data_IF_935960778010
#
_entry.id   IF_935960778010
#
_cell.length_a   1.000
_cell.length_b   1.000
_cell.length_c   1.000
_cell.angle_alpha   90.00
_cell.angle_beta   90.00
_cell.angle_gamma   90.00
#
_symmetry.space_group_name_H-M   'P 1'
#
loop_
_entity.id
_entity.type
_entity.pdbx_description
1 polymer ?
#
# COMPACT_ATOMS: atom_id res chain seq x y z
N UNK A 1 -23.14 -17.87 11.54
CA UNK A 1 -23.52 -17.15 10.79
C UNK A 1 -24.59 -17.94 10.21
N UNK A 2 -25.70 -16.85 10.22
CA UNK A 2 -27.03 -18.10 8.86
C UNK A 2 -26.42 -18.16 7.33
N UNK A 3 -26.89 -18.96 6.76
CA UNK A 3 -26.48 -19.69 5.54
C UNK A 3 -27.28 -19.11 4.49
N UNK A 4 -28.64 -18.53 4.64
CA UNK A 4 -29.22 -17.66 3.72
C UNK A 4 -28.14 -16.08 3.59
N UNK A 5 -27.59 -15.42 4.91
CA UNK A 5 -26.82 -14.57 4.94
C UNK A 5 -25.67 -14.93 4.53
N UNK A 6 -24.73 -15.17 4.35
CA UNK A 6 -23.57 -15.64 3.80
C UNK A 6 -23.81 -15.80 2.31
N UNK A 7 -24.89 -16.56 1.52
CA UNK A 7 -24.95 -16.63 -0.02
C UNK A 7 -25.45 -14.90 -0.25
N UNK A 8 -25.91 -13.97 0.29
CA UNK A 8 -26.37 -12.67 -0.60
C UNK A 8 -25.02 -11.90 0.41
N UNK A 9 -24.06 -12.32 1.15
CA UNK A 9 -22.60 -11.37 0.96
C UNK A 9 -22.29 -12.30 -0.03
N UNK A 10 -21.99 -13.35 -0.83
CA UNK A 10 -21.41 -13.33 -1.63
C UNK A 10 -21.43 -12.90 -2.98
N UNK A 11 -23.38 -13.12 -3.22
CA UNK A 11 -23.75 -12.17 -4.69
C UNK A 11 -23.09 -10.86 -4.42
N UNK A 12 -23.23 -10.08 -3.40
CA UNK A 12 -23.29 -8.57 -2.94
C UNK A 12 -21.74 -7.93 -3.62
N UNK A 13 -20.13 -9.65 -3.18
CA UNK A 13 -19.49 -9.23 -3.39
C UNK A 13 -18.89 -9.27 -4.63
N UNK A 14 -19.38 -10.76 -5.26
CA UNK A 14 -19.50 -10.89 -6.91
C UNK A 14 -19.67 -9.36 -7.63
N UNK A 15 -20.96 -9.33 -7.20
CA UNK A 15 -21.99 -8.31 -8.13
C UNK A 15 -20.72 -6.80 -7.87
N UNK A 16 -19.95 -6.46 -6.77
CA UNK A 16 -19.60 -5.45 -6.69
C UNK A 16 -18.04 -5.32 -7.07
N UNK A 17 -17.32 -7.13 -7.50
CA UNK A 17 -16.30 -7.03 -8.02
C UNK A 17 -16.51 -6.66 -9.62
N UNK A 18 -17.29 -7.52 -9.91
CA UNK A 18 -17.89 -7.56 -11.15
C UNK A 18 -17.83 -5.74 -12.01
N UNK A 19 -18.91 -5.02 -10.69
CA UNK A 19 -18.83 -3.71 -11.32
C UNK A 19 -17.55 -2.67 -11.43
N UNK A 20 -16.25 -3.25 -10.37
CA UNK A 20 -15.41 -2.68 -10.79
C UNK A 20 -14.38 -2.51 -11.69
N UNK A 21 -14.85 -4.19 -11.68
CA UNK A 21 -13.86 -4.75 -12.77
C UNK A 21 -14.35 -3.98 -14.38
N UNK A 22 -15.44 -4.10 -14.51
CA UNK A 22 -15.95 -3.26 -15.97
C UNK A 22 -15.50 -1.68 -15.82
N UNK A 23 -15.58 -0.95 -14.63
CA UNK A 23 -15.42 0.29 -14.50
C UNK A 23 -14.07 0.94 -14.94
N UNK A 24 -13.20 -0.20 -14.12
CA UNK A 24 -11.57 -0.46 -14.88
C UNK A 24 -11.32 -0.64 -16.00
N UNK A 25 -11.76 -1.74 -16.92
CA UNK A 25 -11.78 -2.15 -18.61
C UNK A 25 -12.68 -0.72 -18.77
N UNK A 26 -13.38 0.18 -18.61
CA UNK A 26 -13.79 1.23 -19.35
C UNK A 26 -12.67 3.00 -19.32
N UNK A 27 -12.47 2.61 -17.84
CA UNK A 27 -11.25 3.30 -17.62
C UNK A 27 -9.67 3.14 -18.61
N UNK A 28 -9.35 1.94 -18.56
CA UNK A 28 -8.11 1.28 -19.41
C UNK A 28 -8.55 1.71 -20.64
N UNK A 29 -9.83 1.48 -21.15
CA UNK A 29 -10.20 2.01 -22.92
C UNK A 29 -10.13 3.63 -23.37
N UNK A 30 -10.19 4.34 -22.25
CA UNK A 30 -9.96 5.77 -22.23
C UNK A 30 -8.39 6.56 -21.79
N UNK A 31 -8.02 5.34 -21.41
CA UNK A 31 -6.57 5.73 -20.99
C UNK A 31 -5.29 6.05 -21.92
N UNK A 32 -4.44 6.56 -21.59
CA UNK A 32 -3.06 6.85 -22.24
C UNK A 32 -1.95 5.09 -21.27
N UNK A 33 -1.78 4.28 -22.35
CA UNK A 33 -0.86 3.35 -21.83
C UNK A 33 0.62 3.95 -20.92
N UNK A 34 1.05 2.53 -20.12
CA UNK A 34 1.68 2.84 -19.32
C UNK A 34 2.10 4.25 -18.21
N UNK A 35 3.06 4.38 -18.02
CA UNK A 35 3.29 5.32 -17.10
C UNK A 35 4.00 6.88 -17.22
N UNK A 36 3.40 7.96 -17.30
CA UNK A 36 3.84 8.96 -17.79
C UNK A 36 4.11 10.35 -17.09
N UNK A 37 4.98 10.05 -16.42
CA UNK A 37 5.02 11.37 -15.16
C UNK A 37 4.67 12.53 -15.84
N UNK A 38 3.91 13.48 -15.38
CA UNK A 38 4.05 15.38 -15.72
C UNK A 38 2.22 15.20 -14.84
N UNK A 39 1.86 16.52 -14.72
CA UNK A 39 0.68 17.30 -14.06
C UNK A 39 0.19 17.77 -14.97
N UNK A 40 0.27 18.01 -16.06
CA UNK A 40 -0.68 19.12 -16.97
C UNK A 40 -1.78 18.34 -17.33
N UNK A 41 -1.65 16.96 -17.76
CA UNK A 41 -3.16 15.69 -17.92
C UNK A 41 -3.94 16.18 -16.96
N UNK A 42 -2.99 15.38 -15.66
CA UNK A 42 -4.45 15.75 -14.70
C UNK A 42 -4.75 16.87 -13.96
N UNK A 43 -4.33 17.77 -13.74
CA UNK A 43 -4.49 19.30 -13.77
C UNK A 43 -5.55 19.88 -14.55
N UNK A 44 -5.34 19.51 -15.75
CA UNK A 44 -6.61 20.00 -17.06
C UNK A 44 -7.80 19.15 -16.80
N UNK A 45 -7.18 17.89 -16.57
CA UNK A 45 -9.11 16.99 -15.98
C UNK A 45 -9.21 17.63 -14.96
N UNK A 46 -9.06 17.92 -13.67
CA UNK A 46 -9.27 18.43 -12.37
C UNK A 46 -10.19 19.80 -12.58
N UNK A 47 -9.39 20.67 -13.38
CA UNK A 47 -9.68 21.89 -13.85
C UNK A 47 -11.22 21.96 -14.22
N UNK A 48 -11.33 20.88 -15.37
CA UNK A 48 -12.55 20.21 -16.16
C UNK A 48 -13.79 19.93 -15.31
N UNK A 49 -13.16 18.88 -14.03
CA UNK A 49 -14.20 18.38 -12.83
C UNK A 49 -14.76 19.90 -11.82
N UNK A 50 -14.20 20.90 -12.03
CA UNK A 50 -14.15 22.57 -11.34
C UNK A 50 -13.39 22.06 -9.76
N UNK A 51 -12.01 21.54 -10.15
CA UNK A 51 -11.16 21.51 -9.19
C UNK A 51 -11.58 20.65 -8.16
N UNK A 52 -11.97 19.37 -7.61
CA UNK A 52 -12.31 18.82 -6.55
C UNK A 52 -10.66 18.51 -5.65
N UNK A 53 -10.04 18.83 -6.30
CA UNK A 53 -8.70 18.27 -5.25
C UNK A 53 -8.03 19.84 -4.23
N UNK A 54 -8.82 20.78 -4.38
CA UNK A 54 -8.91 22.41 -3.50
C UNK A 54 -9.93 21.87 -2.41
N UNK A 55 -9.47 22.74 -1.55
CA UNK A 55 -10.20 23.00 -0.26
C UNK A 55 -10.44 21.87 0.93
N UNK A 56 -10.05 20.56 0.55
CA UNK A 56 -9.98 19.55 1.48
C UNK A 56 -8.98 19.15 2.20
N UNK A 57 -8.14 19.36 3.57
CA UNK A 57 -7.34 19.31 4.71
C UNK A 57 -6.79 17.83 4.02
N UNK A 58 -5.17 17.68 3.74
CA UNK A 58 -5.33 16.52 3.26
C UNK A 58 -3.50 16.08 4.02
N UNK A 59 -3.41 14.68 4.43
CA UNK A 59 -2.23 14.36 4.93
C UNK A 59 -1.17 13.59 3.51
N UNK A 60 -0.35 14.16 3.45
CA UNK A 60 0.11 13.66 1.73
C UNK A 60 1.18 12.44 2.33
N UNK A 61 1.03 11.57 1.99
CA UNK A 61 2.22 9.98 2.01
C UNK A 61 2.63 9.87 1.38
N UNK A 62 3.78 9.80 0.89
CA UNK A 62 5.11 9.68 0.13
C UNK A 62 6.21 8.56 0.62
N UNK A 63 6.82 7.90 -0.11
CA UNK A 63 8.11 6.79 0.21
C UNK A 63 8.01 5.65 -1.03
N UNK A 64 8.96 5.05 -0.41
CA UNK A 64 9.29 3.79 -1.08
C UNK A 64 8.06 2.90 -0.35
N UNK A 65 8.35 2.58 0.73
CA UNK A 65 8.11 0.81 1.22
C UNK A 65 6.89 1.59 2.58
N UNK A 66 5.76 0.91 2.97
CA UNK A 66 5.10 1.63 4.10
C UNK A 66 4.13 2.68 4.17
N UNK A 67 4.37 3.28 2.65
CA UNK A 67 2.65 4.02 2.84
C UNK A 67 1.52 3.64 2.85
N UNK A 68 1.20 2.73 2.33
CA UNK A 68 -0.28 2.38 2.60
C UNK A 68 -0.53 1.76 4.11
N UNK A 69 0.32 1.11 4.99
CA UNK A 69 -0.05 0.76 6.11
C UNK A 69 0.30 1.98 7.28
N UNK A 70 0.68 3.26 6.77
CA UNK A 70 1.26 4.54 7.01
C UNK A 70 -0.24 5.18 7.13
N UNK A 71 -0.46 5.22 6.19
CA UNK A 71 -1.86 6.45 5.20
C UNK A 71 -2.96 5.74 5.84
N UNK A 72 -3.14 4.06 6.09
CA UNK A 72 -4.26 3.36 6.86
C UNK A 72 -4.06 3.58 7.79
N UNK A 73 -3.13 3.39 8.99
CA UNK A 73 -2.63 3.76 10.52
C UNK A 73 -3.44 5.58 10.70
N UNK A 74 -3.04 6.26 9.52
CA UNK A 74 -3.64 7.76 10.13
C UNK A 74 -4.68 7.96 9.88
N UNK A 75 -5.55 7.38 9.24
CA UNK A 75 -6.94 6.92 8.55
C UNK A 75 -7.38 6.63 9.84
N UNK A 76 -7.10 5.26 10.34
CA UNK A 76 -7.74 4.77 11.34
C UNK A 76 -7.76 5.55 12.65
N UNK A 77 -6.53 6.00 12.98
CA UNK A 77 -6.72 7.21 14.03
C UNK A 77 -7.03 8.09 13.81
N UNK A 78 -7.80 9.26 12.95
CA UNK A 78 -8.38 9.94 12.93
C UNK A 78 -9.61 9.73 12.81
N UNK A 79 -10.21 8.47 12.02
CA UNK A 79 -11.28 8.08 12.43
C UNK A 79 -11.92 8.58 13.64
N UNK A 80 -10.72 7.03 14.29
CA UNK A 80 -11.25 6.96 15.80
C UNK A 80 -11.51 8.56 16.93
N UNK A 81 -10.85 9.28 16.88
CA UNK A 81 -10.89 10.86 16.63
C UNK A 81 -12.09 11.36 16.75
N UNK A 82 -13.17 10.60 15.52
CA UNK A 82 -14.27 11.32 15.70
C UNK A 82 -14.88 12.01 14.16
N UNK A 83 -13.39 12.35 13.52
CA UNK A 83 -13.28 13.23 11.75
C UNK A 83 -13.77 11.91 11.17
N UNK A 84 -14.68 12.82 10.47
CA UNK A 84 -14.59 12.23 8.75
C UNK A 84 -13.60 12.29 7.97
N UNK A 85 -13.05 10.95 7.81
CA UNK A 85 -11.85 10.15 6.84
C UNK A 85 -12.40 9.96 5.56
N UNK A 86 -11.33 10.39 4.38
CA UNK A 86 -11.29 9.99 3.31
C UNK A 86 -10.03 9.66 3.33
N UNK A 87 -9.87 8.00 2.57
CA UNK A 87 -8.59 7.32 2.42
C UNK A 87 -8.45 7.09 0.93
N UNK A 88 -7.23 7.53 0.78
CA UNK A 88 -7.35 7.14 -1.01
C UNK A 88 -5.74 6.61 -0.85
N UNK A 89 -5.44 4.86 -1.44
CA UNK A 89 -4.63 4.60 -1.16
C UNK A 89 -4.14 3.79 -2.66
N UNK A 90 -2.74 3.27 -3.09
CA UNK A 90 -2.73 2.61 -4.51
C UNK A 90 -1.34 1.32 -4.21
N UNK A 91 -1.28 0.72 -5.16
CA UNK A 91 -2.62 -0.06 -5.95
C UNK A 91 -3.31 -0.65 -4.98
N UNK A 92 -4.65 -1.18 -5.64
CA UNK A 92 -5.56 -1.99 -4.74
C UNK A 92 -5.22 -3.50 -5.23
N UNK A 93 -6.03 -4.44 -3.91
CA UNK A 93 -5.38 -5.67 -3.79
C UNK A 93 -5.98 -6.51 -5.01
N UNK A 94 -7.40 -6.43 -4.75
CA UNK A 94 -7.88 -7.25 -5.40
C UNK A 94 -9.41 -6.38 -6.47
N UNK A 95 -9.36 -5.08 -6.27
CA UNK A 95 -10.58 -4.24 -6.87
C UNK A 95 -10.14 -2.78 -6.95
N UNK A 96 -10.77 -1.91 -7.86
CA UNK A 96 -10.35 -0.44 -8.12
C UNK A 96 -10.94 0.23 -6.44
N UNK A 97 -12.03 -0.65 -6.36
CA UNK A 97 -12.77 0.26 -4.97
C UNK A 97 -12.28 0.48 -3.79
N UNK A 98 -11.17 -0.18 -3.64
CA UNK A 98 -10.82 -0.41 -2.39
C UNK A 98 -9.57 0.78 -2.44
N UNK A 99 -9.12 1.50 -3.37
CA UNK A 99 -8.24 2.78 -3.51
C UNK A 99 -9.10 4.37 -2.67
N UNK A 100 -10.42 4.13 -2.37
CA UNK A 100 -10.84 5.25 -2.15
C UNK A 100 -11.96 4.61 -0.95
N UNK A 101 -11.84 4.84 0.52
CA UNK A 101 -12.83 4.45 1.36
C UNK A 101 -12.99 6.20 2.04
N UNK A 102 -13.95 6.12 2.48
CA UNK A 102 -14.93 7.18 3.64
C UNK A 102 -15.12 6.37 5.06
N UNK A 103 -14.47 6.96 6.02
CA UNK A 103 -15.05 6.33 7.55
C UNK A 103 -14.73 5.13 7.28
N UNK A 104 -13.54 4.70 6.67
CA UNK A 104 -12.98 3.33 6.62
C UNK A 104 -13.84 2.36 6.05
N UNK A 105 -15.13 2.62 5.19
CA UNK A 105 -15.86 1.85 4.37
C UNK A 105 -15.32 2.56 2.96
N UNK A 106 -15.70 1.42 1.86
CA UNK A 106 -15.73 1.36 0.56
C UNK A 106 -16.62 2.28 0.12
N UNK A 107 -16.24 2.92 -1.08
CA UNK A 107 -17.92 4.12 -1.64
C UNK A 107 -18.52 3.21 -2.07
N UNK A 108 -19.69 3.27 -2.24
CA UNK A 108 -20.69 2.68 -3.14
C UNK A 108 -20.49 2.83 -4.67
N UNK A 109 -21.00 2.18 -5.20
CA UNK A 109 -20.61 1.77 -6.74
C UNK A 109 -21.32 2.66 -7.65
N UNK A 110 -22.71 3.70 -6.82
CA UNK A 110 -23.73 4.41 -7.47
C UNK A 110 -22.73 5.44 -7.74
N UNK A 111 -22.15 5.94 -6.46
CA UNK A 111 -21.38 7.23 -6.99
C UNK A 111 -20.23 6.78 -7.52
N UNK A 112 -19.46 5.83 -7.48
CA UNK A 112 -18.51 5.58 -8.75
C UNK A 112 -19.01 6.20 -10.15
N UNK A 113 -19.86 5.17 -10.26
CA UNK A 113 -20.72 5.78 -11.38
C UNK A 113 -21.23 7.05 -12.33
N UNK A 114 -21.90 7.76 -10.91
CA UNK A 114 -22.05 9.00 -11.26
C UNK A 114 -20.94 9.66 -11.70
N UNK A 115 -19.65 9.37 -10.98
CA UNK A 115 -18.56 10.82 -10.99
C UNK A 115 -17.66 10.12 -12.54
N UNK A 116 -18.10 8.87 -12.74
CA UNK A 116 -17.17 8.20 -14.17
C UNK A 116 -18.23 8.95 -15.12
N UNK A 117 -19.50 9.71 -15.02
CA UNK A 117 -20.14 9.79 -16.51
C UNK A 117 -19.45 11.15 -16.29
N UNK A 118 -19.27 12.28 -15.29
CA UNK A 118 -19.09 13.55 -15.38
C UNK A 118 -17.52 13.50 -15.80
N UNK A 119 -17.09 12.45 -15.48
CA UNK A 119 -15.59 12.69 -15.93
C UNK A 119 -15.10 12.05 -17.44
N UNK A 120 -16.27 11.03 -18.04
CA UNK A 120 -16.54 10.71 -19.40
C UNK A 120 -16.59 12.21 -20.77
N UNK A 121 -17.70 12.62 -19.62
CA UNK A 121 -18.31 13.79 -20.53
C UNK A 121 -17.03 15.45 -20.56
N UNK A 122 -16.34 14.95 -19.29
CA UNK A 122 -15.20 16.53 -19.34
C UNK A 122 -14.28 15.71 -20.60
N UNK A 123 -13.72 14.85 -20.20
CA UNK A 123 -13.06 14.25 -21.37
C UNK A 123 -13.66 14.40 -23.24
N UNK A 124 -14.68 13.76 -23.59
CA UNK A 124 -15.25 14.36 -24.43
C UNK A 124 -15.27 15.40 -25.15
N UNK A 125 -15.40 16.52 -24.41
CA UNK A 125 -15.62 18.21 -24.45
C UNK A 125 -14.29 18.90 -24.75
N UNK A 126 -13.61 18.37 -23.88
CA UNK A 126 -12.17 18.72 -24.27
C UNK A 126 -11.27 18.21 -25.24
N UNK A 127 -10.84 18.80 -26.41
CA UNK A 127 -10.05 18.76 -27.74
C UNK A 127 -9.05 18.22 -26.71
N UNK A 128 -7.77 18.66 -26.09
CA UNK A 128 -6.05 18.22 -25.44
C UNK A 128 -6.40 17.33 -24.66
N UNK A 129 -7.38 16.79 -23.94
CA UNK A 129 -7.81 15.74 -23.10
C UNK A 129 -7.47 14.44 -24.09
N UNK A 130 -8.63 14.52 -25.47
CA UNK A 130 -8.54 13.73 -26.57
C UNK A 130 -7.39 13.67 -26.98
N UNK A 131 -6.98 14.69 -27.42
CA UNK A 131 -5.51 14.48 -28.10
C UNK A 131 -4.74 13.39 -27.42
N UNK A 132 -4.58 13.98 -25.85
CA UNK A 132 -3.47 13.65 -25.03
C UNK A 132 -3.91 12.92 -23.50
N UNK A 133 -4.41 11.87 -23.79
CA UNK A 133 -5.07 11.08 -22.75
C UNK A 133 -4.75 11.14 -21.75
N UNK A 134 -5.40 11.10 -20.30
CA UNK A 134 -4.83 10.94 -18.82
C UNK A 134 -4.46 9.25 -19.26
N UNK A 135 -3.28 9.26 -18.40
CA UNK A 135 -3.08 7.82 -17.44
C UNK A 135 -3.82 6.87 -17.05
N UNK A 136 -4.19 6.13 -16.51
CA UNK A 136 -5.28 4.71 -15.97
C UNK A 136 -5.39 5.63 -14.39
N UNK A 137 -3.86 5.67 -13.78
CA UNK A 137 -3.61 6.46 -12.44
C UNK A 137 -3.94 7.92 -12.38
N UNK A 138 -4.03 8.69 -13.28
CA UNK A 138 -4.39 10.07 -13.53
C UNK A 138 -6.33 9.90 -13.60
N UNK A 139 -6.89 9.11 -14.15
CA UNK A 139 -8.42 9.19 -14.46
C UNK A 139 -8.90 8.74 -13.21
N UNK A 140 -8.29 7.33 -12.33
CA UNK A 140 -8.36 6.68 -11.22
C UNK A 140 -8.19 8.28 -9.76
N UNK A 141 -7.28 8.72 -9.97
CA UNK A 141 -7.36 9.95 -8.90
C UNK A 141 -7.81 10.97 -9.04
N UNK A 142 -8.06 11.72 -10.29
CA UNK A 142 -9.21 12.46 -10.58
C UNK A 142 -10.35 12.15 -10.40
N UNK A 143 -11.28 11.06 -10.38
CA UNK A 143 -12.37 10.52 -10.16
C UNK A 143 -12.39 10.06 -8.60
N UNK A 144 -11.18 9.75 -7.72
CA UNK A 144 -11.43 9.78 -6.38
C UNK A 144 -11.50 10.85 -5.73
N UNK A 145 -10.30 12.05 -6.28
CA UNK A 145 -10.46 12.78 -5.88
C UNK A 145 -11.99 13.39 -5.89
N UNK A 146 -12.33 13.66 -6.81
CA UNK A 146 -14.16 14.59 -7.01
C UNK A 146 -15.21 13.72 -6.24
N UNK A 147 -15.31 12.71 -6.08
CA UNK A 147 -15.67 11.94 -5.08
C UNK A 147 -15.61 12.58 -3.64
N UNK A 148 -14.36 12.22 -3.24
CA UNK A 148 -13.82 12.73 -2.16
C UNK A 148 -14.27 14.64 -1.71
N UNK A 149 -14.68 14.95 -2.99
CA UNK A 149 -15.07 16.30 -2.72
C UNK A 149 -16.48 16.84 -2.50
N UNK A 150 -17.10 15.90 -3.05
CA UNK A 150 -18.84 15.64 -2.98
C UNK A 150 -18.87 15.13 -1.29
N UNK A 151 -17.92 14.13 -0.51
CA UNK A 151 -18.03 13.26 0.41
C UNK A 151 -17.39 14.54 1.64
N UNK A 152 -17.40 15.51 1.30
CA UNK A 152 -16.42 16.51 1.99
C UNK A 152 -15.43 15.94 3.52
N UNK A 153 -15.03 15.16 3.57
CA UNK A 153 -13.99 14.72 4.86
C UNK A 153 -13.69 16.22 5.41
N UNK A 154 -13.80 15.74 6.88
CA UNK A 154 -12.29 16.55 7.67
C UNK A 154 -11.23 16.56 7.22
N UNK A 155 -10.80 15.44 6.83
CA UNK A 155 -9.28 15.43 6.81
C UNK A 155 -9.19 14.16 5.41
N UNK A 156 -8.69 14.13 4.29
CA UNK A 156 -7.97 13.31 3.51
C UNK A 156 -6.64 12.71 3.90
N UNK A 157 -6.32 11.55 3.71
CA UNK A 157 -5.19 10.59 3.58
C UNK A 157 -5.15 10.43 2.44
N UNK A 158 -3.72 10.99 2.06
CA UNK A 158 -3.45 10.74 0.77
C UNK A 158 -2.07 10.07 0.12
N UNK A 159 -2.37 8.74 -0.54
CA UNK A 159 -0.91 7.85 -1.12
C UNK A 159 -0.45 8.21 -2.23
N UNK A 160 0.58 8.51 -2.51
CA UNK A 160 0.85 8.95 -3.48
C UNK A 160 1.43 7.40 -4.65
N UNK A 161 1.40 7.72 -5.98
CA UNK A 161 1.34 6.67 -6.21
C UNK A 161 2.90 6.17 -7.15
N UNK A 162 3.59 7.24 -7.22
CA UNK A 162 4.96 7.31 -7.97
C UNK A 162 5.77 8.45 -7.89
N UNK A 163 6.70 8.14 -7.07
CA UNK A 163 7.31 9.45 -6.51
C UNK A 163 7.36 10.48 -5.72
N UNK A 164 6.75 11.66 -6.12
CA UNK A 164 6.25 12.45 -5.44
C UNK A 164 5.55 13.64 -6.15
N UNK A 165 7.42 14.65 -6.93
CA UNK A 165 7.83 15.98 -8.02
C UNK A 165 6.28 15.76 -8.74
N UNK A 166 5.90 14.76 -9.13
CA UNK A 166 5.16 14.66 -10.89
C UNK A 166 3.97 13.65 -10.48
N UNK A 167 3.40 12.85 -9.11
CA UNK A 167 2.43 12.48 -8.98
C UNK A 167 1.23 13.01 -8.87
N UNK A 168 0.40 12.40 -9.57
CA UNK A 168 -1.00 12.85 -9.51
C UNK A 168 -1.54 13.74 -8.74
N UNK A 169 -1.18 13.02 -7.23
CA UNK A 169 -1.55 13.15 -5.92
C UNK A 169 -1.42 14.49 -5.39
N UNK A 170 -0.05 15.10 -6.29
CA UNK A 170 1.19 16.14 -5.55
C UNK A 170 -0.08 17.45 -5.84
N UNK A 171 -1.11 17.45 -6.34
CA UNK A 171 -2.02 18.85 -6.53
C UNK A 171 -2.83 19.09 -5.70
N UNK A 172 -3.00 18.18 -4.48
CA UNK A 172 -3.73 18.36 -3.53
C UNK A 172 -3.22 19.67 -2.70
N UNK A 173 -4.31 20.36 -2.19
CA UNK A 173 -3.93 21.80 -1.59
C UNK A 173 -5.38 22.08 -0.55
N UNK A 174 -5.53 22.13 0.34
CA UNK A 174 -4.23 22.26 1.30
C UNK A 174 -3.36 20.98 1.72
N UNK A 175 -2.28 20.72 2.07
CA UNK A 175 -1.90 20.09 2.84
C UNK A 175 -1.48 19.97 4.21
N UNK A 176 -2.15 19.71 5.25
CA UNK A 176 -1.81 19.80 6.83
C UNK A 176 -0.43 19.22 6.83
N UNK A 177 0.05 18.28 6.52
CA UNK A 177 1.31 17.58 6.32
C UNK A 177 2.03 16.62 5.64
N UNK A 178 3.32 16.90 5.10
CA UNK A 178 3.27 15.84 3.82
C UNK A 178 4.32 14.89 5.19
N UNK A 179 3.85 13.45 4.94
CA UNK A 179 4.38 12.47 5.56
C UNK A 179 5.27 11.58 4.68
N UNK A 180 6.39 11.33 4.93
CA UNK A 180 7.40 10.66 4.21
C UNK A 180 7.58 8.94 4.89
N UNK A 181 7.23 7.81 4.27
CA UNK A 181 8.33 7.05 5.04
C UNK A 181 9.14 6.56 4.42
N UNK A 182 9.90 5.44 4.37
CA UNK A 182 10.93 4.83 4.24
C UNK A 182 11.26 4.43 2.62
N UNK A 183 12.68 5.25 2.24
CA UNK A 183 12.98 5.52 0.68
C UNK A 183 14.00 4.31 0.55
N UNK A 184 13.73 3.86 -0.56
CA UNK A 184 14.69 2.70 -1.17
C UNK A 184 14.84 2.56 -2.42
N UNK A 185 15.86 1.81 -3.09
CA UNK A 185 15.78 1.92 -4.78
C UNK A 185 14.91 1.17 -5.30
N UNK A 186 13.85 1.77 -5.88
CA UNK A 186 13.09 1.49 -6.74
C UNK A 186 12.77 2.42 -8.18
N UNK A 187 11.83 1.64 -9.06
CA UNK A 187 11.80 2.46 -10.08
C UNK A 187 12.71 3.63 -10.65
N UNK A 188 13.63 2.94 -10.85
CA UNK A 188 15.13 3.58 -11.19
C UNK A 188 15.14 4.40 -12.69
N UNK A 189 14.08 4.02 -13.54
CA UNK A 189 14.14 4.05 -14.86
C UNK A 189 13.29 5.53 -14.71
N UNK A 190 12.39 5.82 -13.28
CA UNK A 190 11.51 7.16 -13.42
C UNK A 190 12.00 7.98 -12.33
N UNK A 191 12.80 7.29 -11.64
CA UNK A 191 13.13 8.60 -10.18
C UNK A 191 14.12 8.54 -9.89
N UNK A 192 15.01 7.90 -10.62
CA UNK A 192 17.03 8.41 -10.96
C UNK A 192 17.45 7.15 -10.26
N UNK A 193 18.63 7.16 -10.47
CA UNK A 193 19.67 5.77 -10.31
C UNK A 193 20.04 5.98 -8.95
N UNK A 194 20.21 7.15 -8.27
CA UNK A 194 20.65 7.09 -6.82
C UNK A 194 19.09 7.45 -5.67
N UNK A 195 20.14 6.84 -4.65
CA UNK A 195 18.89 7.02 -3.37
C UNK A 195 18.82 8.52 -3.28
N UNK A 196 19.68 9.55 -3.27
CA UNK A 196 19.06 11.02 -3.25
C UNK A 196 18.61 11.73 -4.30
N UNK A 197 18.72 11.11 -5.43
CA UNK A 197 17.64 11.29 -6.52
C UNK A 197 16.27 10.98 -6.47
N UNK A 198 16.14 9.54 -5.53
CA UNK A 198 14.79 8.95 -5.33
C UNK A 198 14.21 9.95 -4.75
N UNK A 199 15.04 10.29 -3.59
CA UNK A 199 15.19 11.38 -2.20
C UNK A 199 14.34 13.13 -2.61
N UNK A 200 15.12 13.59 -3.34
CA UNK A 200 14.55 14.51 -4.13
C UNK A 200 13.21 14.68 -4.55
N UNK A 201 12.86 13.34 -5.55
CA UNK A 201 11.41 13.54 -5.71
C UNK A 201 10.38 13.45 -5.11
N UNK A 202 10.59 12.22 -4.13
CA UNK A 202 9.77 12.42 -2.79
C UNK A 202 9.89 13.58 -1.92
N UNK A 203 11.01 14.26 -1.80
CA UNK A 203 10.63 15.46 -0.81
C UNK A 203 10.14 16.34 -1.50
N UNK A 204 10.24 16.84 -3.15
CA UNK A 204 9.46 17.72 -3.57
C UNK A 204 7.87 17.89 -3.66
N UNK A 205 7.35 17.09 -2.46
CA UNK A 205 5.82 16.96 -1.98
C UNK A 205 5.92 18.43 -0.72
N UNK A 206 6.99 18.53 -0.55
CA UNK A 206 6.37 19.62 0.50
C UNK A 206 6.39 20.84 0.36
N UNK A 207 5.62 21.56 1.16
CA UNK A 207 5.08 22.43 0.96
C UNK A 207 5.43 24.12 1.74
N UNK A 208 5.86 24.92 1.13
CA UNK A 208 6.39 26.19 1.47
C UNK A 208 5.53 26.98 3.07
N UNK A 209 6.27 26.79 3.79
CA UNK A 209 5.32 27.31 5.22
C UNK A 209 5.16 25.80 5.90
N UNK A 210 4.93 24.74 5.48
CA UNK A 210 3.61 23.92 5.48
C UNK A 210 4.74 22.66 6.94
N UNK A 211 4.03 21.38 7.04
CA UNK A 211 4.59 20.55 8.01
C UNK A 211 4.98 19.42 7.16
N UNK A 212 6.04 18.79 7.95
CA UNK A 212 6.45 17.48 7.38
C UNK A 212 7.04 16.50 8.17
N UNK A 213 6.63 15.63 8.39
CA UNK A 213 7.51 14.18 8.97
C UNK A 213 8.40 13.00 7.85
N UNK A 214 9.93 13.37 8.37
CA UNK A 214 10.31 11.36 7.73
C UNK A 214 10.38 10.70 8.66
N UNK A 215 10.16 9.16 8.29
CA UNK A 215 11.02 8.62 8.61
C UNK A 215 12.23 8.08 9.30
N UNK A 216 12.92 9.29 8.81
CA UNK A 216 14.42 8.85 9.20
C UNK A 216 15.39 8.18 8.38
N UNK A 217 14.93 7.42 7.39
CA UNK A 217 14.73 5.30 6.37
C UNK A 217 15.14 5.94 5.21
N UNK A 218 16.47 6.04 4.53
CA UNK A 218 17.70 6.08 4.82
C UNK A 218 18.12 7.10 6.00
N UNK A 219 19.06 6.84 6.81
CA UNK A 219 19.46 8.15 8.05
C UNK A 219 20.31 9.13 6.80
N UNK A 220 20.67 8.76 6.01
CA UNK A 220 21.46 9.10 4.56
C UNK A 220 21.03 10.59 4.26
N UNK A 221 19.76 10.51 4.14
CA UNK A 221 18.62 11.43 3.11
C UNK A 221 18.28 12.31 3.92
N UNK A 222 18.80 12.10 5.97
CA UNK A 222 18.22 12.97 6.64
C UNK A 222 18.87 14.33 6.53
N UNK A 223 20.08 14.79 6.01
CA UNK A 223 20.40 15.84 5.93
C UNK A 223 19.91 16.48 4.60
N UNK A 224 19.56 15.67 3.62
CA UNK A 224 18.88 16.93 2.65
C UNK A 224 17.54 16.48 3.08
N UNK A 225 16.74 16.21 3.50
CA UNK A 225 15.67 16.61 4.30
C UNK A 225 15.23 18.40 5.23
N UNK A 226 16.25 18.26 6.07
CA UNK A 226 16.40 19.23 6.91
C UNK A 226 16.96 20.36 5.64
N UNK A 227 18.12 20.67 4.98
CA UNK A 227 18.12 21.52 4.65
C UNK A 227 16.85 21.90 3.28
N UNK A 228 15.88 21.12 2.65
CA UNK A 228 15.20 21.60 2.13
C UNK A 228 13.71 21.92 3.10
N UNK A 229 13.56 21.23 4.20
CA UNK A 229 12.79 21.86 5.06
C UNK A 229 13.23 23.69 5.19
N UNK A 230 14.36 23.95 5.77
CA UNK A 230 15.22 25.21 6.17
C UNK A 230 14.35 26.04 5.12
N UNK A 231 15.30 25.36 3.66
CA UNK A 231 15.45 26.40 2.06
C UNK A 231 13.73 26.85 1.90
N UNK A 232 12.92 25.88 2.42
CA UNK A 232 11.02 26.32 2.39
C UNK A 232 10.16 26.50 3.85
N UNK A 233 11.16 26.69 4.60
CA UNK A 233 10.17 27.29 5.76
C UNK A 233 9.47 26.31 6.64
N UNK A 234 9.74 24.87 6.10
CA UNK A 234 8.77 23.89 6.92
C UNK A 234 8.92 23.34 8.16
N UNK A 235 7.89 23.33 8.73
CA UNK A 235 7.89 22.76 10.13
C UNK A 235 8.12 21.12 9.89
N UNK A 236 9.73 20.63 9.85
CA UNK A 236 10.22 18.81 9.78
C UNK A 236 10.59 18.46 11.09
N UNK A 237 10.23 17.36 10.83
CA UNK A 237 10.10 16.52 11.99
C UNK A 237 11.04 15.18 11.59
N UNK A 238 11.89 14.10 12.43
CA UNK A 238 12.45 13.00 11.75
C UNK A 238 12.09 12.20 12.39
N UNK A 239 11.58 10.99 13.10
CA UNK A 239 10.58 10.15 13.86
C UNK A 239 12.14 9.43 14.18
N UNK A 240 13.34 9.21 13.49
CA UNK A 240 14.44 8.21 14.50
C UNK A 240 15.30 9.47 14.94
N UNK A 241 15.60 10.74 15.08
CA UNK A 241 15.88 11.89 16.03
C UNK A 241 14.57 12.38 17.07
N UNK A 242 13.65 12.51 16.60
CA UNK A 242 12.75 13.30 17.14
C UNK A 242 12.12 12.64 18.53
N UNK A 243 11.73 11.13 17.92
CA UNK A 243 10.80 9.79 18.70
C UNK A 243 11.63 8.75 18.81
N UNK A 244 11.22 8.29 19.77
CA UNK A 244 11.95 7.16 20.23
C UNK A 244 10.80 5.90 20.41
N UNK A 245 11.32 4.77 19.50
CA UNK A 245 10.20 3.36 19.95
C UNK A 245 11.00 2.92 20.84
N UNK A 246 10.50 2.36 22.05
CA UNK A 246 10.71 1.46 23.34
C UNK A 246 10.22 0.29 23.18
N UNK A 247 10.58 -1.00 24.41
CA UNK A 247 9.81 -1.92 24.78
C UNK A 247 9.12 -2.75 24.01
N UNK A 248 9.86 -2.76 22.38
CA UNK A 248 8.76 -3.36 21.21
C UNK A 248 9.29 -4.73 21.59
N UNK A 249 7.74 -5.40 21.35
CA UNK A 249 7.02 -7.28 21.33
C UNK A 249 6.53 -7.07 20.31
N UNK A 250 6.95 -8.36 19.60
CA UNK A 250 6.21 -8.42 18.51
C UNK A 250 5.70 -10.22 18.02
N UNK A 251 4.40 -10.48 18.11
CA UNK A 251 4.12 -11.32 17.99
C UNK A 251 3.10 -11.67 17.21
N UNK A 252 2.75 -13.48 17.14
CA UNK A 252 1.15 -13.69 16.01
C UNK A 252 0.76 -12.85 16.02
N UNK A 253 0.18 -12.15 17.23
CA UNK A 253 -1.00 -11.24 17.40
C UNK A 253 -0.66 -9.65 16.64
N UNK A 254 0.03 -9.58 16.43
CA UNK A 254 0.41 -8.05 16.16
C UNK A 254 2.04 -7.75 16.84
N UNK A 255 1.85 -6.25 17.29
CA UNK A 255 3.27 -5.77 18.20
C UNK A 255 2.83 -4.94 18.82
N UNK A 256 3.91 -5.07 20.33
CA UNK A 256 2.90 -3.69 21.18
C UNK A 256 4.70 -2.97 21.04
N UNK A 257 4.43 -1.75 22.20
CA UNK A 257 5.58 -0.85 21.89
C UNK A 257 5.13 0.74 22.84
N UNK A 258 6.29 1.06 22.91
CA UNK A 258 5.97 2.50 23.39
C UNK A 258 6.56 3.89 22.58
N UNK A 259 6.10 4.83 22.55
CA UNK A 259 6.31 6.24 21.91
C UNK A 259 6.61 6.84 22.50
N UNK A 260 7.62 7.53 22.63
CA UNK A 260 8.16 8.76 23.22
C UNK A 260 9.08 9.91 22.61
N UNK A 261 7.67 11.14 22.12
CA UNK A 261 8.21 11.95 21.65
C UNK A 261 8.21 13.41 22.49
N UNK A 262 8.56 14.52 21.98
CA UNK A 262 8.86 15.65 22.57
C UNK A 262 7.59 15.90 23.27
N UNK A 263 7.41 16.31 24.72
CA UNK A 263 6.56 16.48 25.59
C UNK A 263 5.56 15.32 25.81
N UNK A 264 5.77 14.44 25.33
CA UNK A 264 4.19 13.14 25.55
C UNK A 264 5.05 11.62 25.55
N UNK A 265 4.64 10.99 25.72
CA UNK A 265 5.00 9.23 26.00
C UNK A 265 3.78 8.71 26.31
N UNK A 266 3.70 7.88 24.75
CA UNK A 266 2.29 7.52 24.42
C UNK A 266 2.63 5.55 25.05
N UNK A 267 1.99 4.90 25.99
CA UNK A 267 2.50 3.43 26.37
C UNK A 267 1.59 2.91 25.56
N UNK A 268 1.95 1.45 25.64
CA UNK A 268 0.93 0.19 25.38
C UNK A 268 0.02 0.82 24.22
N UNK A 269 1.19 0.91 23.21
CA UNK A 269 0.52 1.05 21.26
C UNK A 269 0.41 -0.02 21.07
N UNK A 270 -0.30 -0.86 20.64
CA UNK A 270 -1.09 -2.11 19.84
C UNK A 270 -1.58 -1.87 18.72
N UNK A 271 -0.66 -2.56 17.72
CA UNK A 271 -1.08 -2.92 16.65
C UNK A 271 -1.43 -4.26 15.96
N UNK A 272 -2.22 -4.84 15.45
CA UNK A 272 -2.36 -6.04 14.49
C UNK A 272 -1.74 -6.51 13.56
N UNK A 273 -1.33 -5.60 12.74
CA UNK A 273 -0.09 -5.18 11.91
C UNK A 273 0.97 -6.00 11.94
N UNK A 274 1.21 -6.86 11.31
CA UNK A 274 2.45 -8.08 11.88
C UNK A 274 3.77 -7.59 11.10
N UNK A 275 4.76 -8.05 11.62
CA UNK A 275 6.29 -7.97 11.36
C UNK A 275 6.58 -6.08 12.08
N UNK A 276 8.37 -6.53 12.55
CA UNK A 276 9.14 -5.03 12.89
C UNK A 276 8.90 -3.69 12.15
N UNK A 277 8.27 -4.21 11.04
CA UNK A 277 8.62 -2.86 9.98
C UNK A 277 7.20 -1.63 9.88
N UNK A 278 6.35 -2.82 10.85
CA UNK A 278 4.67 -2.08 10.88
C UNK A 278 5.15 -1.40 11.83
N UNK A 279 6.10 -1.69 13.16
CA UNK A 279 5.83 -0.76 14.45
C UNK A 279 6.50 0.79 13.81
N UNK A 280 7.37 1.12 12.72
CA UNK A 280 7.95 1.83 12.37
C UNK A 280 6.76 2.94 11.54
N UNK A 281 6.02 2.07 10.43
CA UNK A 281 5.13 2.65 10.18
C UNK A 281 4.01 3.01 10.90
N UNK A 282 3.44 2.55 12.09
CA UNK A 282 2.38 3.21 12.73
C UNK A 282 2.99 3.89 13.81
N UNK A 283 4.20 3.62 14.03
CA UNK A 283 4.98 4.87 14.81
C UNK A 283 4.70 5.77 14.28
N UNK A 284 5.23 6.52 12.75
CA UNK A 284 5.05 7.71 11.64
C UNK A 284 4.17 8.06 11.95
N UNK A 285 3.10 6.85 11.58
CA UNK A 285 1.24 7.39 11.59
C UNK A 285 1.11 8.05 12.87
N UNK A 286 1.26 7.78 14.40
CA UNK A 286 0.92 8.04 15.59
C UNK A 286 1.64 9.71 15.71
N UNK A 287 2.96 9.70 15.58
CA UNK A 287 3.59 11.10 15.49
C UNK A 287 3.72 11.74 14.87
N UNK A 288 2.41 11.52 13.56
CA UNK A 288 1.79 12.39 12.96
C UNK A 288 0.91 12.94 12.89
N UNK A 289 0.15 12.09 13.66
CA UNK A 289 -1.47 12.37 13.81
C UNK A 289 -0.86 13.74 15.22
N UNK A 290 -0.19 13.09 16.32
CA UNK A 290 -0.05 14.11 17.53
C UNK A 290 0.59 15.24 17.12
N UNK A 291 1.41 15.34 16.11
CA UNK A 291 1.74 16.84 15.63
C UNK A 291 0.77 17.59 14.97
N UNK A 292 0.17 16.86 14.34
CA UNK A 292 -0.96 17.56 14.35
C UNK A 292 -2.21 17.96 15.29
N UNK A 293 -2.21 17.76 16.20
CA UNK A 293 -3.11 18.14 17.19
C UNK A 293 -3.66 19.40 17.40
N UNK A 294 -2.54 20.34 16.91
CA UNK A 294 -2.96 22.00 16.83
C UNK A 294 -4.07 22.04 15.98
N UNK A 295 -4.14 21.19 14.90
CA UNK A 295 -5.17 21.52 13.67
C UNK A 295 -6.12 20.45 13.92
N UNK A 296 -6.32 19.14 14.66
CA UNK A 296 -6.94 18.05 14.75
C UNK A 296 -7.48 18.33 16.37
N UNK A 297 -8.02 18.84 17.20
CA UNK A 297 -7.84 18.87 18.84
C UNK A 297 -8.35 17.85 19.30
N UNK A 298 -9.14 17.00 18.87
CA UNK A 298 -10.05 15.94 19.03
C UNK A 298 -8.67 14.66 18.94
N UNK A 299 -7.83 14.96 18.38
CA UNK A 299 -6.42 13.81 18.25
C UNK A 299 -6.09 13.68 20.17
N UNK A 300 -6.42 12.45 20.38
CA UNK A 300 -5.59 11.90 21.98
C UNK A 300 -4.94 10.84 21.71
N UNK A 301 -4.12 10.40 23.00
CA UNK A 301 -3.79 9.34 23.26
C UNK A 301 -4.21 7.98 23.36
N UNK A 302 -5.39 8.44 23.70
CA UNK A 302 -7.04 7.38 23.50
C UNK A 302 -7.22 7.07 21.98
N UNK A 303 -7.41 8.27 21.07
CA UNK A 303 -7.99 8.02 19.51
C UNK A 303 -6.35 7.54 19.38
N UNK A 304 -5.46 7.98 19.17
CA UNK A 304 -4.35 6.60 18.64
C UNK A 304 -3.95 5.21 18.82
N UNK A 305 -4.07 5.24 20.35
CA UNK A 305 -4.71 3.49 20.65
C UNK A 305 -5.48 3.00 20.21
N UNK A 306 -6.79 3.27 19.85
CA UNK A 306 -7.83 3.01 19.41
C UNK A 306 -7.61 2.76 17.62
N UNK A 307 -7.15 3.51 17.40
CA UNK A 307 -7.48 3.48 15.66
C UNK A 307 -5.62 2.99 15.22
N UNK A 308 -4.62 2.71 16.19
CA UNK A 308 -3.34 1.93 15.65
C UNK A 308 -4.07 0.08 16.24
N UNK A 309 -4.89 -0.03 16.97
CA UNK A 309 -5.42 -1.13 17.47
C UNK A 309 -6.69 -1.77 16.04
N UNK A 310 -7.34 -0.83 15.82
CA UNK A 310 -8.35 -1.55 14.80
C UNK A 310 -8.25 -1.34 13.49
N UNK A 311 -6.53 -0.53 12.72
CA UNK A 311 -6.04 -0.95 11.81
C UNK A 311 -5.87 -1.83 11.11
N UNK A 312 -6.75 -2.21 10.06
CA UNK A 312 -6.58 -3.33 8.76
C UNK A 312 -6.00 -3.24 7.68
N UNK A 313 -4.85 -3.91 7.05
CA UNK A 313 -4.16 -3.39 6.02
C UNK A 313 -3.93 -4.33 5.22
N UNK A 314 -4.68 -5.47 4.30
CA UNK A 314 -4.20 -6.58 3.79
C UNK A 314 -3.47 -6.65 2.84
N UNK A 315 -2.57 -7.89 2.91
CA UNK A 315 -1.84 -8.41 1.68
C UNK A 315 -0.47 -7.60 2.39
N UNK A 316 -0.50 -7.44 3.91
CA UNK A 316 0.76 -7.21 4.52
C UNK A 316 1.06 -8.08 5.69
N UNK A 317 2.17 -9.17 4.98
CA UNK A 317 2.51 -9.84 6.13
C UNK A 317 0.87 -10.23 7.03
N UNK A 318 -0.39 -10.72 6.14
CA UNK A 318 -1.08 -11.10 7.09
C UNK A 318 -1.43 -12.21 6.69
N UNK A 319 -1.70 -12.62 8.31
CA UNK A 319 -2.08 -14.10 8.46
C UNK A 319 -3.55 -14.10 8.23
N UNK A 320 -3.66 -15.15 6.90
CA UNK A 320 -4.80 -16.11 7.15
C UNK A 320 -5.15 -17.86 7.95
N UNK A 321 -6.47 -17.36 8.59
CA UNK A 321 -6.70 -18.62 9.17
C UNK A 321 -7.53 -19.52 8.18
N UNK A 322 -6.05 -20.74 7.93
CA UNK A 322 -6.04 -21.56 7.51
C UNK A 322 -5.20 -22.82 7.84
N UNK A 323 -5.51 -24.29 7.78
CA UNK A 323 -4.61 -25.04 8.26
C UNK A 323 -4.08 -25.79 7.38
N UNK A 324 -3.05 -25.77 6.54
CA UNK A 324 -2.02 -24.91 7.74
C UNK A 324 -1.89 -23.50 7.17
N UNK A 325 -1.43 -22.67 8.36
CA UNK A 325 -1.39 -21.53 7.93
C UNK A 325 -1.06 -21.04 6.85
N UNK A 326 -1.41 -19.80 6.52
CA UNK A 326 -1.16 -19.18 5.33
C UNK A 326 -0.51 -17.47 5.56
N UNK A 327 0.58 -16.98 5.00
CA UNK A 327 0.41 -15.92 4.84
C UNK A 327 0.59 -15.06 3.46
N UNK A 328 0.14 -14.16 3.55
CA UNK A 328 0.59 -13.01 2.57
C UNK A 328 0.73 -11.92 2.64
N UNK A 329 2.05 -11.57 1.46
CA UNK A 329 2.82 -10.34 1.44
C UNK A 329 2.82 -10.13 0.40
N UNK A 330 2.86 -8.42 -0.19
CA UNK A 330 3.17 -8.15 -1.26
C UNK A 330 4.37 -7.57 -1.25
N UNK A 331 5.74 -7.82 -0.90
CA UNK A 331 7.00 -7.39 -1.12
C UNK A 331 6.97 -7.92 -1.93
N UNK A 332 7.43 -7.08 -3.37
CA UNK A 332 8.28 -6.85 -4.52
C UNK A 332 9.64 -6.12 -5.01
N UNK A 333 10.20 -5.23 -3.76
CA UNK A 333 11.83 -4.83 -4.42
C UNK A 333 12.52 -5.48 -2.95
N UNK A 334 14.19 -5.38 -3.37
CA UNK A 334 14.91 -5.32 -2.16
C UNK A 334 14.77 -5.19 -0.74
N UNK A 335 14.26 -4.07 -0.35
CA UNK A 335 14.29 -3.17 0.81
C UNK A 335 13.01 -3.79 1.57
N UNK A 336 11.88 -4.29 0.65
CA UNK A 336 10.30 -4.73 0.68
C UNK A 336 11.10 -6.44 1.28
N UNK A 337 11.56 -7.23 0.70
CA UNK A 337 11.66 -8.56 1.14
C UNK A 337 13.21 -8.24 1.72
N UNK A 338 13.54 -7.65 2.20
CA UNK A 338 14.29 -8.18 3.53
C UNK A 338 13.90 -7.61 4.80
N UNK A 339 12.98 -6.98 4.61
CA UNK A 339 12.22 -6.10 5.61
C UNK A 339 11.02 -7.54 5.86
N UNK A 340 10.54 -8.14 5.14
CA UNK A 340 9.51 -9.16 5.56
C UNK A 340 10.38 -10.60 5.86
N UNK A 341 11.60 -10.76 5.07
CA UNK A 341 12.74 -12.08 5.43
C UNK A 341 13.04 -11.44 7.06
N UNK A 342 13.21 -10.51 7.18
CA UNK A 342 13.69 -10.14 9.34
C UNK A 342 12.49 -10.11 10.11
N UNK A 343 11.15 -10.18 9.54
CA UNK A 343 9.95 -10.45 10.32
C UNK A 343 9.75 -11.57 10.47
N UNK A 344 10.19 -12.31 9.68
CA UNK A 344 9.72 -13.94 9.45
C UNK A 344 10.84 -14.63 10.41
N UNK A 345 11.91 -13.95 10.51
CA UNK A 345 12.62 -15.05 11.23
C UNK A 345 12.17 -14.68 12.43
N UNK A 346 11.48 -13.17 13.30
CA UNK A 346 11.06 -13.18 14.76
C UNK A 346 10.24 -13.51 15.21
N UNK A 347 9.04 -14.27 13.97
CA UNK A 347 7.79 -13.92 13.82
C UNK A 347 7.97 -16.30 14.10
N UNK A 348 8.78 -16.61 13.30
CA UNK A 348 9.22 -18.13 13.62
C UNK A 348 10.02 -18.57 14.47
N UNK A 349 10.25 -19.78 14.91
CA UNK A 349 11.03 -20.11 15.13
C UNK A 349 12.29 -20.64 14.36
N UNK A 350 13.87 -20.76 14.68
CA UNK A 350 14.91 -20.97 13.86
C UNK A 350 14.70 -22.27 13.04
N UNK A 351 13.74 -23.63 13.44
CA UNK A 351 13.85 -24.26 12.62
C UNK A 351 12.61 -24.81 12.09
N UNK A 352 11.80 -23.60 12.20
CA UNK A 352 10.29 -23.87 11.85
C UNK A 352 10.52 -24.13 10.00
N UNK A 353 9.37 -25.03 9.80
CA UNK A 353 9.86 -25.39 8.02
C UNK A 353 8.40 -24.76 7.96
N UNK A 354 8.42 -24.28 6.51
CA UNK A 354 7.89 -23.65 5.37
C UNK A 354 7.66 -23.40 4.24
N UNK A 355 6.90 -23.17 3.81
CA UNK A 355 6.98 -23.19 1.83
C UNK A 355 6.68 -21.94 1.36
N UNK A 356 7.53 -21.52 0.60
CA UNK A 356 7.21 -20.39 -0.02
C UNK A 356 6.79 -20.40 -1.61
N UNK A 357 5.31 -19.54 -1.80
CA UNK A 357 4.57 -19.55 -2.94
C UNK A 357 4.81 -18.27 -3.57
N UNK A 358 6.12 -18.19 -4.64
CA UNK A 358 6.53 -17.07 -5.55
C UNK A 358 6.05 -16.53 -6.78
N UNK A 359 5.67 -15.62 -7.03
CA UNK A 359 5.71 -14.55 -8.19
C UNK A 359 5.62 -13.65 -8.51
N UNK A 360 5.99 -12.63 -9.39
CA UNK A 360 7.13 -11.16 -9.45
C UNK A 360 6.61 -10.72 -10.37
N UNK A 361 6.81 -9.33 -11.11
CA UNK A 361 7.28 -8.95 -12.24
C UNK A 361 8.33 -9.18 -12.79
N UNK A 362 8.40 -8.82 -14.26
CA UNK A 362 9.60 -8.98 -14.93
C UNK A 362 10.36 -7.73 -14.56
N UNK A 363 10.23 -6.40 -14.37
CA UNK A 363 10.62 -5.62 -14.51
C UNK A 363 11.75 -5.47 -13.04
N UNK A 364 11.04 -6.60 -11.78
CA UNK A 364 11.88 -6.43 -10.56
C UNK A 364 13.05 -7.26 -10.51
N UNK A 365 14.07 -6.74 -9.56
CA UNK A 365 15.23 -7.82 -9.52
C UNK A 365 15.09 -8.75 -8.55
N UNK A 366 14.23 -9.64 -9.42
CA UNK A 366 13.77 -11.29 -8.41
C UNK A 366 15.41 -11.97 -8.38
N UNK A 367 16.52 -11.92 -8.62
CA UNK A 367 17.75 -12.27 -8.24
C UNK A 367 17.98 -12.42 -6.80
N UNK A 368 17.69 -10.69 -6.92
CA UNK A 368 18.31 -10.53 -5.12
C UNK A 368 16.74 -10.67 -4.36
N UNK A 369 15.92 -10.83 -4.78
CA UNK A 369 14.54 -11.13 -4.22
C UNK A 369 14.91 -12.85 -3.74
N UNK A 370 14.90 -13.38 -4.30
CA UNK A 370 15.57 -14.86 -4.67
C UNK A 370 16.67 -15.39 -3.80
N UNK A 371 17.41 -14.53 -3.81
CA UNK A 371 18.66 -14.67 -2.63
C UNK A 371 18.25 -14.35 -1.22
N UNK A 372 17.82 -13.21 -1.25
CA UNK A 372 17.18 -12.90 0.48
C UNK A 372 16.28 -13.97 0.83
N UNK A 373 15.46 -14.61 -0.17
CA UNK A 373 14.44 -15.57 0.28
C UNK A 373 15.55 -16.96 0.42
N UNK A 374 16.46 -17.02 -0.33
CA UNK A 374 17.15 -18.07 -0.18
C UNK A 374 17.77 -18.56 1.84
N UNK A 375 17.83 -17.38 2.29
CA UNK A 375 18.43 -17.19 3.58
C UNK A 375 17.72 -17.23 4.74
N UNK A 376 16.16 -17.78 4.53
CA UNK A 376 15.19 -18.25 5.19
C UNK A 376 15.20 -19.52 5.24
N UNK A 377 15.67 -20.51 4.25
CA UNK A 377 16.01 -21.78 4.19
C UNK A 377 14.44 -22.70 4.04
N UNK A 378 13.75 -22.25 3.44
CA UNK A 378 12.61 -23.07 3.06
C UNK A 378 12.66 -24.46 2.93
N UNK A 379 11.41 -24.96 3.49
CA UNK A 379 10.90 -26.51 2.80
C UNK A 379 11.11 -27.06 1.50
N UNK A 380 10.32 -25.65 0.51
CA UNK A 380 9.96 -26.00 -0.74
C UNK A 380 10.05 -24.24 -1.28
N UNK A 381 10.49 -24.13 -2.10
CA UNK A 381 10.31 -22.77 -3.27
C UNK A 381 9.33 -23.22 -4.37
N UNK A 382 7.91 -23.00 -4.40
CA UNK A 382 7.15 -23.06 -5.58
C UNK A 382 6.75 -22.05 -6.21
N UNK A 383 7.15 -21.79 -7.61
CA UNK A 383 7.56 -20.61 -8.50
C UNK A 383 5.96 -20.61 -9.17
N UNK A 384 5.48 -19.42 -9.98
CA UNK A 384 4.53 -19.18 -10.74
C UNK A 384 4.74 -17.81 -11.34
N UNK A 385 3.96 -17.49 -12.51
CA UNK A 385 3.49 -16.54 -12.74
C UNK A 385 2.39 -16.03 -12.03
N UNK A 386 2.22 -14.45 -12.48
CA UNK A 386 1.32 -13.32 -11.81
C UNK A 386 0.12 -13.93 -12.92
N UNK A 387 -1.00 -14.86 -12.40
CA UNK A 387 -2.28 -14.66 -13.67
C UNK A 387 -3.20 -13.23 -14.01
N UNK A 388 -2.95 -13.29 -15.39
CA UNK A 388 -3.86 -12.29 -16.20
C UNK A 388 -2.99 -11.39 -16.51
N UNK A 389 -1.27 -11.65 -16.45
CA UNK A 389 -0.54 -10.52 -16.26
C UNK A 389 0.52 -10.91 -17.04
N UNK A 390 0.69 -10.38 -18.75
CA UNK A 390 1.84 -10.37 -19.54
C UNK A 390 3.08 -9.95 -18.66
N UNK A 391 3.29 -8.70 -18.27
CA UNK A 391 4.47 -8.31 -17.75
C UNK A 391 5.07 -9.74 -16.49
N UNK A 392 4.30 -10.26 -15.74
CA UNK A 392 4.83 -11.19 -15.11
C UNK A 392 6.14 -11.70 -15.59
N UNK A 393 6.92 -12.41 -14.81
CA UNK A 393 8.37 -12.88 -14.85
C UNK A 393 7.91 -14.54 -14.96
N UNK A 394 8.54 -15.38 -16.34
CA UNK A 394 8.22 -16.99 -16.44
C UNK A 394 8.90 -17.70 -15.49
N UNK A 395 7.93 -18.68 -14.83
CA UNK A 395 7.88 -19.84 -14.27
C UNK A 395 9.48 -20.08 -14.11
N UNK A 396 9.84 -20.50 -15.42
CA UNK A 396 10.93 -20.85 -16.03
C UNK A 396 11.97 -20.21 -15.95
N UNK A 397 11.77 -18.99 -15.97
CA UNK A 397 13.28 -17.67 -15.28
C UNK A 397 13.23 -17.82 -14.13
N UNK A 398 12.51 -17.97 -13.46
CA UNK A 398 12.22 -17.85 -11.93
C UNK A 398 13.26 -18.95 -11.67
N UNK A 399 12.32 -20.53 -11.84
CA UNK A 399 13.43 -21.86 -11.94
C UNK A 399 15.23 -21.91 -11.86
N UNK A 400 15.16 -21.12 -12.64
CA UNK A 400 16.51 -21.36 -13.47
C UNK A 400 17.50 -20.04 -12.41
N UNK A 401 16.77 -18.98 -12.32
CA UNK A 401 17.46 -17.90 -11.07
C UNK A 401 17.75 -18.97 -10.06
N UNK A 402 16.69 -19.84 -9.39
CA UNK A 402 16.67 -20.35 -7.84
C UNK A 402 16.97 -21.09 -8.23
N UNK A 403 17.40 -21.58 -8.80
CA UNK A 403 18.64 -23.18 -8.72
C UNK A 403 19.66 -22.62 -8.77
N UNK A 404 20.11 -21.30 -9.46
CA UNK A 404 21.77 -20.41 -8.64
C UNK A 404 21.53 -20.06 -7.31
N UNK A 405 20.89 -19.87 -6.63
CA UNK A 405 20.38 -18.76 -5.20
C UNK A 405 20.46 -19.60 -4.46
N UNK A 406 19.64 -20.90 -4.23
CA UNK A 406 19.11 -21.98 -3.58
C UNK A 406 19.95 -22.55 -2.95
N UNK A 407 21.07 -23.14 -2.24
CA UNK A 407 21.63 -23.69 -2.31
C UNK A 407 20.97 -25.03 -1.23
N UNK A 408 21.08 -26.58 -1.72
CA UNK A 408 21.22 -28.19 -0.98
C UNK A 408 19.81 -28.12 -0.13
N UNK A 409 18.83 -29.14 -0.73
CA UNK A 409 17.86 -29.54 0.21
C UNK A 409 17.03 -28.92 -0.13
N UNK A 410 17.07 -27.60 -0.74
CA UNK A 410 15.47 -27.00 -1.02
C UNK A 410 14.80 -27.26 -2.27
N UNK A 411 13.66 -28.00 -2.22
CA UNK A 411 12.53 -28.58 -3.50
C UNK A 411 11.98 -27.43 -4.36
N UNK A 412 12.48 -27.49 -5.14
CA UNK A 412 12.47 -25.38 -6.20
C UNK A 412 11.54 -26.52 -7.26
N UNK A 413 10.09 -26.21 -7.44
CA UNK A 413 9.67 -26.44 -8.50
C UNK A 413 8.54 -25.05 -9.28
N UNK A 414 8.12 -25.29 -10.79
CA UNK A 414 7.96 -23.82 -11.47
C UNK A 414 6.44 -24.52 -11.80
N UNK A 415 4.99 -23.69 -11.96
CA UNK A 415 3.96 -24.01 -12.74
C UNK A 415 3.93 -22.88 -13.62
N UNK A 416 3.35 -23.28 -14.53
CA UNK A 416 2.39 -21.96 -15.23
C UNK A 416 1.02 -22.04 -14.79
N UNK A 417 0.47 -22.79 -14.28
CA UNK A 417 -0.94 -22.19 -13.50
C UNK A 417 -0.56 -22.25 -12.02
N UNK A 418 -1.51 -21.14 -11.62
CA UNK A 418 -1.11 -20.14 -10.28
C UNK A 418 -1.83 -21.03 -9.45
N UNK A 419 -2.93 -21.51 -9.89
CA UNK A 419 -3.92 -22.39 -8.89
C UNK A 419 -3.20 -23.94 -8.91
N UNK A 420 -2.30 -24.62 -9.52
CA UNK A 420 -1.80 -25.50 -9.35
C UNK A 420 -0.63 -25.72 -8.14
N UNK A 421 -0.31 -24.45 -8.54
CA UNK A 421 1.21 -23.78 -7.50
C UNK A 421 0.61 -23.87 -6.44
N UNK A 422 -0.55 -22.70 -6.25
CA UNK A 422 -0.70 -22.95 -5.14
C UNK A 422 -1.33 -24.46 -4.45
N UNK A 423 -1.93 -25.15 -4.83
CA UNK A 423 -2.15 -26.82 -4.54
C UNK A 423 -1.55 -27.39 -4.00
N UNK A 424 0.01 -27.33 -5.05
CA UNK A 424 1.05 -28.01 -4.78
C UNK A 424 1.78 -27.43 -3.56
N UNK A 425 1.70 -26.06 -3.21
CA UNK A 425 2.36 -25.44 -2.03
C UNK A 425 2.04 -25.81 -0.51
N UNK A 426 0.25 -25.89 -0.78
CA UNK A 426 -0.51 -26.68 0.38
C UNK A 426 0.10 -28.10 0.82
N UNK A 427 0.18 -28.81 -0.58
CA UNK A 427 0.20 -30.38 -0.47
C UNK A 427 1.44 -30.89 0.81
N UNK A 428 2.33 -29.68 0.51
CA UNK A 428 3.39 -30.39 2.09
C UNK A 428 3.14 -30.03 3.38
N UNK A 429 1.65 -29.76 3.86
CA UNK A 429 0.75 -29.81 5.03
C UNK A 429 2.11 -28.80 5.83
N UNK A 430 2.74 -27.61 5.58
CA UNK A 430 3.30 -26.35 6.59
C UNK A 430 2.51 -25.12 6.05
N UNK A 431 3.13 -24.51 6.69
CA UNK A 431 2.69 -23.09 7.13
C UNK A 431 3.12 -22.59 5.07
N UNK A 432 2.51 -21.55 4.61
CA UNK A 432 2.62 -21.40 3.24
C UNK A 432 2.78 -19.80 2.84
N UNK A 433 3.97 -19.19 2.63
CA UNK A 433 4.15 -17.63 3.07
C UNK A 433 3.98 -17.43 0.98
N UNK A 434 2.88 -16.60 0.50
CA UNK A 434 2.82 -16.19 -0.46
C UNK A 434 3.10 -14.64 -0.86
N UNK A 435 4.43 -14.51 -1.66
CA UNK A 435 4.78 -13.38 -1.49
C UNK A 435 5.54 -13.07 -3.20
N UNK A 436 5.98 -11.61 -3.23
CA UNK A 436 6.87 -11.38 -4.63
C UNK A 436 6.11 -10.80 -5.14
N UNK A 437 4.11 -10.24 -5.30
CA UNK A 437 3.35 -9.26 -5.65
C UNK A 437 2.58 -8.79 -5.27
N UNK A 438 2.16 -7.45 -5.11
CA UNK A 438 1.01 -7.25 -4.94
C UNK A 438 -0.56 -7.89 -5.44
N UNK A 439 0.10 -8.32 -6.65
CA UNK A 439 -1.11 -8.46 -7.99
C UNK A 439 -1.39 -9.95 -7.81
N UNK A 440 -0.13 -10.53 -7.10
CA UNK A 440 -0.29 -12.71 -6.88
C UNK A 440 -1.05 -12.10 -5.36
N UNK A 441 -0.87 -11.76 -4.70
CA UNK A 441 -1.62 -11.76 -3.27
C UNK A 441 -2.91 -11.00 -3.81
N UNK A 442 -3.29 -10.31 -4.29
CA UNK A 442 -4.64 -10.22 -4.73
C UNK A 442 -5.42 -11.12 -5.45
N UNK A 443 -4.61 -12.02 -6.57
CA UNK A 443 -5.23 -12.96 -7.32
C UNK A 443 -5.89 -14.39 -6.30
N UNK A 444 -4.55 -14.38 -4.94
CA UNK A 444 -5.04 -15.57 -4.09
C UNK A 444 -5.77 -15.20 -3.63
N UNK A 445 -5.79 -14.16 -2.39
CA UNK A 445 -7.11 -13.64 -1.91
C UNK A 445 -8.56 -13.96 -2.76
N UNK A 446 -8.70 -13.60 -3.74
CA UNK A 446 -9.91 -13.81 -4.41
C UNK A 446 -9.86 -14.98 -5.11
N UNK A 447 -9.48 -15.75 -5.10
CA UNK A 447 -9.01 -17.14 -5.11
C UNK A 447 -9.66 -17.51 -4.49
N UNK A 448 -8.97 -17.78 -3.08
CA UNK A 448 -9.44 -18.40 -1.90
C UNK A 448 -11.29 -17.57 -1.32
N UNK A 449 -11.12 -16.53 -1.48
CA UNK A 449 -12.55 -16.38 -1.51
C UNK A 449 -13.89 -17.06 -2.08
N UNK A 450 -13.54 -17.20 -3.15
CA UNK A 450 -14.59 -18.22 -4.62
C UNK A 450 -14.49 -19.43 -4.22
N UNK A 451 -13.29 -19.61 -3.52
CA UNK A 451 -13.02 -21.43 -3.41
C UNK A 451 -13.98 -21.73 -1.87
N UNK A 452 -13.71 -20.48 -1.09
CA UNK A 452 -14.53 -20.66 0.43
C UNK A 452 -15.62 -20.82 0.33
N UNK A 453 -15.93 -19.50 -0.19
CA UNK A 453 -17.84 -19.62 -1.07
C UNK A 453 -18.39 -20.87 -1.50
N UNK A 454 -17.88 -21.23 -2.58
CA UNK A 454 -18.27 -22.76 -3.14
C UNK A 454 -18.39 -23.84 -2.26
N UNK A 455 -17.55 -24.12 -1.52
CA UNK A 455 -17.08 -24.93 -0.08
C UNK A 455 -18.53 -25.08 0.71
N UNK A 456 -19.21 -23.77 1.11
CA UNK A 456 -20.30 -23.36 1.65
C UNK A 456 -21.48 -23.26 1.02
N UNK A 457 -21.28 -23.61 -0.25
CA UNK A 457 -22.79 -23.60 -0.80
C UNK A 457 -23.07 -25.04 -1.49
N UNK A 458 -22.02 -25.73 -1.54
CA UNK A 458 -22.14 -27.32 -1.82
C UNK A 458 -22.42 -28.15 -0.66
#
# INVERSE_FOLDING_TARGET
MDRKKLDELEIISKKRADFFNYLESRLINISSPGVRPGLKRISRLLASLGNPHLGIPAVHVVGTNGKGSTAASLSAIFSASGYRTALYTSPHLIHMGERLKINEQMVAEEKWSDHFKRLDAALKEDGRLKSDPPTLFELITALSLSIMAEEMPDVAIVEAGLGGRLDATNLINPVAMSVITSIAMDHESFLGDTIFKIGEEKFAVLRPHGRAFFSGEPEELVPLFKALCERLDVSGHVLSEDWRVKNVRSSHNGNEYDLVGPGVELVNLVTHLLGLHQVKNTALAASSAWELKSQFPNVTEKSIKEGLHDVKWPGRLEWVDENPPLLLDGAHNPHGMASLAKSLKALFAEEAQFVILFAVMRDKDYRTLLTILSGLNPKSLVLTAVPSLERSARPEELFRVAKEVFCGGVQIEAYNDAEEAYHRARRFELPVLCCGSLYFVGWLKSYLERVHYGRLSA
#
